data_IF_936006427073
#
_entry.id   IF_936006427073
#
_cell.length_a   1.000
_cell.length_b   1.000
_cell.length_c   1.000
_cell.angle_alpha   90.00
_cell.angle_beta   90.00
_cell.angle_gamma   90.00
#
_symmetry.space_group_name_H-M   'P 1'
#
loop_
_entity.id
_entity.type
_entity.pdbx_description
1 polymer ?
#
# COMPACT_ATOMS: atom_id res chain seq x y z
N UNK A 1 6.42 17.60 8.66
CA UNK A 1 5.02 18.01 8.78
C UNK A 1 4.19 17.57 8.12
N UNK A 2 4.01 18.31 7.23
CA UNK A 2 2.30 17.64 6.17
C UNK A 2 3.08 16.64 5.82
N UNK A 3 3.71 15.82 4.99
CA UNK A 3 4.07 14.36 4.48
C UNK A 3 3.89 13.45 5.59
N UNK A 4 4.36 13.78 6.82
CA UNK A 4 4.06 12.73 8.34
C UNK A 4 2.58 12.81 8.79
N UNK A 5 1.63 14.05 8.76
CA UNK A 5 0.44 13.83 8.77
C UNK A 5 -0.51 13.28 7.83
N UNK A 6 0.38 13.00 6.72
CA UNK A 6 -0.37 12.61 5.31
C UNK A 6 -0.22 11.23 5.52
N UNK A 7 0.77 10.63 5.93
CA UNK A 7 0.83 9.14 6.15
C UNK A 7 -0.63 8.64 7.32
N UNK A 8 -0.14 9.12 8.42
CA UNK A 8 -1.53 9.62 9.42
C UNK A 8 -2.74 9.29 9.22
N UNK A 9 -2.80 10.43 8.21
CA UNK A 9 -4.47 10.56 7.70
C UNK A 9 -5.22 9.37 6.74
N UNK A 10 -3.75 9.36 5.71
CA UNK A 10 -4.50 8.31 4.79
C UNK A 10 -4.19 6.60 5.00
N UNK A 11 -3.62 6.65 6.88
CA UNK A 11 -2.59 5.68 6.90
C UNK A 11 -2.28 4.55 7.05
N UNK A 12 -1.38 5.39 6.01
CA UNK A 12 -0.19 4.17 4.75
C UNK A 12 0.89 3.00 5.37
N UNK A 13 0.82 3.39 6.86
CA UNK A 13 1.22 1.86 7.94
C UNK A 13 0.55 0.98 7.42
N UNK A 14 -1.10 0.68 8.02
CA UNK A 14 -1.91 -0.19 7.29
C UNK A 14 -1.80 -1.03 6.17
N UNK A 15 -1.50 -0.09 5.05
CA UNK A 15 -1.49 -0.33 3.63
C UNK A 15 -0.15 -1.27 3.67
N UNK A 16 0.82 -0.79 4.25
CA UNK A 16 2.57 -1.76 4.20
C UNK A 16 2.02 -2.59 5.23
N UNK A 17 1.50 -3.07 6.40
CA UNK A 17 1.30 -3.78 6.90
C UNK A 17 0.73 -4.99 6.03
N UNK A 18 -0.69 -4.66 5.31
CA UNK A 18 -1.04 -5.54 4.30
C UNK A 18 -0.52 -5.62 3.84
N UNK A 19 0.47 -5.26 2.65
CA UNK A 19 1.24 -5.54 1.56
C UNK A 19 2.43 -6.51 2.10
N UNK A 20 2.81 -6.52 2.86
CA UNK A 20 3.62 -7.25 3.93
C UNK A 20 2.83 -8.65 4.48
N UNK A 21 2.06 -8.71 5.07
CA UNK A 21 1.22 -9.99 5.05
C UNK A 21 0.73 -10.65 3.81
N UNK A 22 0.20 -10.19 2.45
CA UNK A 22 0.12 -10.29 1.86
C UNK A 22 1.36 -11.30 0.84
N UNK A 23 2.52 -10.39 1.12
CA UNK A 23 3.57 -10.89 0.83
C UNK A 23 4.17 -12.35 1.59
N UNK A 24 3.83 -12.61 2.62
CA UNK A 24 4.24 -13.74 3.41
C UNK A 24 3.33 -14.36 3.24
N UNK A 25 1.62 -14.42 2.85
CA UNK A 25 0.90 -15.71 2.21
C UNK A 25 1.05 -16.25 0.81
N UNK A 26 1.74 -15.12 0.17
CA UNK A 26 1.83 -15.27 -1.22
C UNK A 26 3.00 -14.54 -1.81
N UNK A 27 4.08 -15.87 -2.54
CA UNK A 27 5.04 -15.05 -2.76
C UNK A 27 5.71 -14.27 -3.78
N UNK A 28 4.25 -14.67 -4.80
CA UNK A 28 4.07 -13.82 -5.82
C UNK A 28 4.41 -12.16 -5.46
N UNK A 29 3.25 -11.86 -4.64
CA UNK A 29 3.43 -10.52 -4.15
C UNK A 29 4.44 -9.96 -3.44
N UNK A 30 5.63 -10.88 -3.34
CA UNK A 30 6.61 -9.66 -2.85
C UNK A 30 6.97 -8.61 -4.26
N UNK A 31 7.03 -8.84 -5.03
CA UNK A 31 7.34 -7.92 -6.10
C UNK A 31 7.05 -6.44 -5.97
N UNK A 32 5.42 -6.46 -5.52
CA UNK A 32 4.89 -5.36 -4.82
C UNK A 32 4.92 -4.49 -3.65
N UNK A 33 6.29 -4.86 -3.31
CA UNK A 33 6.39 -4.15 -2.08
C UNK A 33 6.94 -3.14 -2.46
N UNK A 34 7.91 -2.95 -3.05
CA UNK A 34 8.65 -1.73 -3.58
C UNK A 34 8.00 -0.43 -4.15
N UNK A 35 7.20 -1.05 -5.66
CA UNK A 35 6.27 -0.46 -5.96
C UNK A 35 5.10 0.42 -4.81
N UNK A 36 4.57 -0.42 -4.34
CA UNK A 36 3.34 -0.12 -3.51
C UNK A 36 4.14 1.14 -2.07
N UNK A 37 5.40 0.67 -2.05
CA UNK A 37 6.11 1.85 -0.84
C UNK A 37 6.49 3.12 -1.41
N UNK A 38 6.92 3.20 -2.93
CA UNK A 38 6.74 4.17 -3.39
C UNK A 38 5.73 5.03 -3.82
N UNK A 39 4.90 4.71 -4.30
CA UNK A 39 3.26 4.84 -4.12
C UNK A 39 2.41 5.69 -3.16
N UNK A 40 3.09 5.21 -1.96
CA UNK A 40 2.45 6.04 -0.89
C UNK A 40 3.60 7.16 -0.41
N UNK A 41 4.86 7.02 -0.59
CA UNK A 41 5.49 8.13 -0.04
C UNK A 41 5.04 9.22 -1.44
N UNK A 42 5.28 8.83 -2.48
CA UNK A 42 4.51 9.79 -3.91
C UNK A 42 3.01 10.46 -3.13
N UNK A 43 2.45 9.67 -2.87
CA UNK A 43 1.07 10.47 -2.23
C UNK A 43 1.03 11.25 -0.66
N UNK A 44 1.81 10.92 -0.11
CA UNK A 44 2.01 12.13 0.77
C UNK A 44 2.60 13.09 0.35
N UNK A 45 3.50 12.99 -0.45
CA UNK A 45 4.32 14.22 -0.83
C UNK A 45 3.59 15.29 -1.90
N UNK A 46 2.20 14.61 -2.64
CA UNK A 46 1.16 15.38 -3.40
C UNK A 46 0.36 16.32 -1.91
N UNK A 47 0.25 15.39 -1.08
CA UNK A 47 -0.84 15.93 0.23
C UNK A 47 -0.03 17.39 0.35
N UNK A 48 1.57 16.85 1.15
CA UNK A 48 2.46 17.98 1.48
C UNK A 48 2.19 18.85 0.65
N UNK A 49 2.35 19.09 -0.98
CA UNK A 49 2.50 19.85 -1.60
C UNK A 49 0.70 20.26 -1.47
N UNK A 50 0.21 19.85 -2.02
CA UNK A 50 -1.50 20.49 -2.02
C UNK A 50 -1.44 21.42 -0.88
N UNK A 51 -0.87 21.08 0.64
CA UNK A 51 -1.10 21.71 1.54
C UNK A 51 -0.04 22.84 2.13
N UNK A 52 1.31 22.78 1.68
CA UNK A 52 1.97 23.80 1.14
C UNK A 52 1.89 24.81 0.62
N UNK A 53 1.11 24.86 -1.08
CA UNK A 53 0.51 25.50 -1.97
C UNK A 53 1.79 25.71 -3.32
N UNK A 54 2.85 24.77 -2.45
CA UNK A 54 4.19 24.61 -3.77
C UNK A 54 4.80 23.21 -3.72
N UNK A 55 4.79 22.43 -5.00
CA UNK A 55 5.08 21.54 -5.30
C UNK A 55 6.94 21.65 -5.46
N UNK A 56 7.71 22.75 -5.48
CA UNK A 56 9.11 23.09 -5.65
C UNK A 56 9.66 23.13 -4.38
N UNK A 57 8.40 23.64 -3.41
CA UNK A 57 9.23 23.97 -1.91
C UNK A 57 9.08 22.40 -1.33
N UNK A 58 8.40 21.65 -1.63
CA UNK A 58 8.27 20.35 -0.97
C UNK A 58 9.21 19.44 -1.66
N UNK A 59 9.48 19.93 -2.78
CA UNK A 59 10.59 18.70 -3.71
C UNK A 59 11.90 18.98 -3.23
N UNK A 60 12.22 20.15 -2.67
CA UNK A 60 13.60 21.03 -2.27
C UNK A 60 13.60 20.30 -0.57
N UNK A 61 12.46 20.36 0.15
CA UNK A 61 11.82 19.74 1.70
C UNK A 61 12.59 18.26 1.29
N UNK A 62 11.67 17.56 1.12
CA UNK A 62 12.55 16.13 0.49
C UNK A 62 13.96 15.71 0.20
N UNK A 63 14.46 16.88 -0.99
CA UNK A 63 15.70 16.48 -1.41
C UNK A 63 16.63 16.45 0.01
N UNK A 64 16.47 18.11 0.63
CA UNK A 64 17.11 18.20 1.88
C UNK A 64 17.19 17.32 3.12
N UNK A 65 15.91 16.66 2.94
CA UNK A 65 15.77 15.78 4.03
C UNK A 65 16.88 14.06 3.54
N UNK A 66 16.27 13.68 2.66
CA UNK A 66 17.19 12.78 2.13
C UNK A 66 18.67 13.27 2.18
N UNK A 67 19.40 14.03 1.77
CA UNK A 67 20.59 14.66 1.90
C UNK A 67 20.82 14.40 3.40
N UNK A 68 20.34 15.19 4.65
CA UNK A 68 20.52 14.93 6.06
C UNK A 68 20.56 13.34 6.13
N UNK A 69 19.93 12.53 6.10
CA UNK A 69 19.54 11.31 6.06
C UNK A 69 21.13 10.70 5.70
N UNK A 70 21.26 10.76 4.80
CA UNK A 70 22.15 10.10 3.98
C UNK A 70 23.82 10.56 4.78
N UNK A 71 23.74 11.57 5.24
CA UNK A 71 24.95 12.14 6.03
C UNK A 71 25.07 11.33 7.43
N UNK A 72 23.76 10.49 8.33
CA UNK A 72 23.64 10.02 9.37
C UNK A 72 24.97 8.57 9.60
N UNK A 73 25.96 9.06 10.37
CA UNK A 73 26.14 7.93 10.46
C UNK A 73 25.99 6.85 11.36
N UNK A 74 24.85 7.19 11.77
CA UNK A 74 23.86 5.75 12.08
C UNK A 74 22.87 5.10 10.97
N UNK A 75 23.25 3.66 10.83
CA UNK A 75 22.22 3.28 9.92
C UNK A 75 20.76 2.59 9.85
N UNK A 76 19.75 3.57 10.30
CA UNK A 76 18.24 3.87 10.19
C UNK A 76 18.15 2.57 9.26
N UNK A 77 17.22 1.48 9.94
CA UNK A 77 16.76 0.31 9.27
C UNK A 77 16.53 0.20 7.94
N UNK A 78 16.45 -0.85 7.54
CA UNK A 78 17.45 -0.96 5.82
C UNK A 78 17.09 -0.07 4.70
N UNK A 79 17.95 0.64 5.06
CA UNK A 79 17.54 1.17 3.55
C UNK A 79 17.17 0.98 2.55
N UNK A 80 15.83 1.46 1.68
CA UNK A 80 16.00 1.50 0.23
C UNK A 80 17.39 2.16 -0.19
N UNK A 81 18.08 1.16 -1.01
CA UNK A 81 19.44 1.23 -1.54
C UNK A 81 19.09 2.16 -2.44
N UNK A 82 19.74 3.67 -2.04
CA UNK A 82 20.03 4.90 -2.87
C UNK A 82 21.04 5.02 -4.19
N UNK A 83 20.61 4.10 -5.09
CA UNK A 83 21.02 3.96 -6.40
C UNK A 83 21.23 5.25 -6.78
N UNK A 84 22.96 5.90 -6.78
CA UNK A 84 22.93 7.51 -7.10
C UNK A 84 22.63 7.91 -8.25
N UNK A 85 21.84 7.66 -9.33
CA UNK A 85 21.11 8.40 -10.15
C UNK A 85 19.86 8.23 -10.44
N UNK A 86 18.84 7.33 -9.74
CA UNK A 86 17.79 6.72 -9.96
C UNK A 86 16.74 6.27 -9.39
N UNK A 87 17.73 6.46 -7.80
CA UNK A 87 17.18 6.11 -6.01
C UNK A 87 15.30 6.26 -6.33
N UNK A 88 14.77 6.15 -5.16
CA UNK A 88 13.45 6.45 -5.11
C UNK A 88 12.66 7.81 -4.74
N UNK A 89 14.08 8.62 -4.18
CA UNK A 89 13.84 10.31 -3.86
C UNK A 89 13.79 10.88 -5.06
N UNK A 90 15.18 10.81 -6.05
CA UNK A 90 15.53 11.32 -7.04
C UNK A 90 14.35 11.18 -8.03
N UNK A 91 13.43 10.05 -8.41
CA UNK A 91 12.40 10.12 -8.89
C UNK A 91 11.04 10.71 -8.56
N UNK A 92 11.14 10.58 -6.69
CA UNK A 92 10.12 11.83 -6.28
C UNK A 92 9.54 13.01 -6.59
N UNK A 93 11.04 13.45 -6.09
CA UNK A 93 11.39 14.63 -6.23
C UNK A 93 11.65 15.13 -7.97
N UNK A 94 11.56 14.75 -8.76
CA UNK A 94 11.16 14.65 -10.68
C UNK A 94 9.49 15.03 -10.44
N UNK A 95 9.24 13.82 -9.92
CA UNK A 95 8.30 13.73 -10.19
C UNK A 95 7.07 15.38 -9.26
N UNK A 96 7.47 15.39 -8.58
CA UNK A 96 6.86 17.13 -7.58
C UNK A 96 7.50 18.30 -8.65
N UNK A 97 8.25 18.00 -9.41
CA UNK A 97 9.12 19.16 -10.24
C UNK A 97 8.11 19.19 -11.99
N UNK A 98 7.52 18.27 -11.86
CA UNK A 98 6.80 18.13 -13.25
C UNK A 98 5.71 18.39 -12.93
N UNK A 99 5.19 19.09 -14.40
CA UNK A 99 3.98 20.05 -14.61
C UNK A 99 2.32 18.70 -13.82
N UNK A 100 1.49 19.43 -12.84
CA UNK A 100 0.09 18.24 -12.55
C UNK A 100 -0.50 18.00 -13.90
N UNK A 101 -0.32 16.58 -14.05
CA UNK A 101 -1.02 15.57 -14.80
C UNK A 101 -2.48 15.83 -14.75
N UNK A 102 -3.22 17.00 -15.76
CA UNK A 102 -4.55 17.17 -15.62
C UNK A 102 -5.27 16.11 -15.13
N UNK A 103 -5.81 16.41 -14.01
CA UNK A 103 -6.96 15.33 -13.08
C UNK A 103 -8.05 15.46 -14.12
N UNK A 104 -8.20 14.21 -15.18
CA UNK A 104 -9.14 14.22 -15.68
C UNK A 104 -9.81 12.68 -14.87
N UNK A 105 -10.75 12.90 -14.51
CA UNK A 105 -11.77 11.58 -13.68
C UNK A 105 -11.31 10.41 -14.35
N UNK A 106 -10.51 9.56 -14.37
CA UNK A 106 -10.26 8.32 -15.18
C UNK A 106 -11.57 6.87 -14.68
N UNK A 107 -12.77 7.42 -15.21
CA UNK A 107 -13.74 6.53 -14.07
C UNK A 107 -13.86 5.22 -14.65
N UNK A 108 -13.22 4.76 -15.95
CA UNK A 108 -12.70 3.52 -16.20
C UNK A 108 -11.93 3.30 -15.34
N UNK A 109 -11.01 3.46 -14.58
CA UNK A 109 -10.11 2.90 -13.47
C UNK A 109 -11.02 2.89 -12.12
N UNK A 110 -11.74 3.67 -12.05
CA UNK A 110 -12.63 3.88 -10.56
C UNK A 110 -13.31 2.40 -10.60
N UNK A 111 -14.27 2.36 -11.70
CA UNK A 111 -14.90 1.26 -11.63
C UNK A 111 -14.54 0.12 -11.41
N UNK A 112 -13.15 0.06 -12.18
CA UNK A 112 -12.35 -1.34 -12.04
C UNK A 112 -11.86 -1.49 -10.80
N UNK A 113 -11.64 -0.93 -10.11
CA UNK A 113 -11.13 -0.61 -9.08
C UNK A 113 -12.28 -0.85 -8.05
N UNK A 114 -13.74 -0.51 -8.42
CA UNK A 114 -14.87 -0.78 -7.35
C UNK A 114 -15.43 -2.21 -7.89
N UNK A 115 -15.03 -2.52 -9.33
CA UNK A 115 -15.47 -4.09 -9.58
C UNK A 115 -14.62 -5.26 -8.72
N UNK A 116 -13.45 -4.87 -8.17
CA UNK A 116 -12.04 -5.44 -7.99
C UNK A 116 -12.46 -5.62 -6.59
N UNK A 117 -12.99 -5.02 -5.81
CA UNK A 117 -13.03 -4.39 -4.43
C UNK A 117 -14.19 -5.28 -4.32
N UNK A 118 -15.20 -5.39 -5.02
CA UNK A 118 -16.39 -6.47 -4.57
C UNK A 118 -15.95 -7.68 -5.26
N UNK A 119 -15.62 -8.20 -6.03
CA UNK A 119 -15.00 -9.59 -6.20
C UNK A 119 -14.60 -9.88 -5.33
N UNK A 120 -14.01 -9.65 -4.42
CA UNK A 120 -12.86 -9.83 -3.53
C UNK A 120 -13.56 -9.80 -2.17
N UNK A 121 -14.71 -8.97 -1.90
CA UNK A 121 -15.72 -9.04 -0.98
C UNK A 121 -16.46 -10.22 -0.95
N UNK A 122 -17.05 -10.40 -2.39
CA UNK A 122 -17.99 -11.71 -2.57
C UNK A 122 -17.10 -12.77 -2.37
N UNK A 123 -15.66 -13.18 -3.18
CA UNK A 123 -14.65 -14.35 -2.41
C UNK A 123 -14.96 -14.11 -1.05
N UNK A 124 -14.65 -13.61 -0.29
CA UNK A 124 -14.67 -13.96 1.36
C UNK A 124 -15.54 -13.84 1.87
N UNK A 125 -16.52 -13.33 1.33
CA UNK A 125 -17.90 -13.88 1.98
C UNK A 125 -18.35 -15.38 2.03
N UNK A 126 -17.84 -15.93 0.51
CA UNK A 126 -18.40 -17.22 0.15
C UNK A 126 -17.34 -18.47 0.50
N UNK A 127 -16.20 -17.31 0.92
CA UNK A 127 -15.05 -18.76 1.82
C UNK A 127 -15.19 -18.36 3.47
N UNK A 128 -16.09 -17.81 3.83
CA UNK A 128 -16.84 -17.62 5.25
C UNK A 128 -17.59 -18.47 5.33
N UNK A 129 -18.76 -18.88 4.49
CA UNK A 129 -19.95 -19.32 4.20
C UNK A 129 -19.54 -20.76 4.09
N UNK A 130 -18.80 -20.91 3.28
CA UNK A 130 -18.03 -22.64 2.64
C UNK A 130 -17.59 -22.78 4.29
N UNK A 131 -16.91 -22.84 5.13
CA UNK A 131 -16.04 -23.07 6.37
C UNK A 131 -17.41 -23.33 7.21
N UNK A 132 -18.31 -22.48 7.46
CA UNK A 132 -18.93 -22.82 8.09
C UNK A 132 -20.07 -23.85 7.86
N UNK A 133 -20.56 -24.07 6.65
CA UNK A 133 -21.40 -25.23 6.19
C UNK A 133 -20.24 -26.29 6.61
N UNK A 134 -19.10 -26.21 6.21
CA UNK A 134 -18.28 -27.60 5.91
C UNK A 134 -18.25 -27.71 7.59
N UNK A 135 -18.36 -26.84 8.64
CA UNK A 135 -18.60 -27.27 10.12
C UNK A 135 -19.54 -27.67 10.43
N UNK A 136 -20.46 -27.61 10.17
CA UNK A 136 -21.71 -28.14 10.38
C UNK A 136 -21.74 -29.58 10.08
N UNK A 137 -21.72 -29.55 8.52
CA UNK A 137 -21.49 -31.11 7.86
C UNK A 137 -20.61 -32.00 8.67
N UNK A 138 -19.62 -31.70 9.18
CA UNK A 138 -18.58 -32.38 10.25
C UNK A 138 -19.20 -32.65 11.21
N UNK A 139 -19.96 -31.71 11.97
CA UNK A 139 -20.67 -31.88 12.93
C UNK A 139 -21.68 -33.04 13.04
N UNK A 140 -22.63 -32.87 12.09
CA UNK A 140 -23.62 -33.81 11.82
C UNK A 140 -23.21 -35.13 11.25
N UNK A 141 -21.81 -35.33 10.81
CA UNK A 141 -21.76 -36.51 10.57
C UNK A 141 -20.97 -37.84 11.75
N UNK A 142 -20.66 -36.87 12.65
CA UNK A 142 -20.26 -37.27 14.46
C UNK A 142 -21.28 -37.47 15.50
N UNK A 143 -22.12 -36.84 15.22
CA UNK A 143 -23.55 -37.13 15.30
C UNK A 143 -24.63 -38.16 15.07
N UNK A 144 -24.18 -38.54 14.03
CA UNK A 144 -25.04 -39.73 13.33
C UNK A 144 -24.66 -40.76 14.77
N UNK A 145 -25.37 -41.30 15.36
CA UNK A 145 -25.38 -42.59 16.14
C UNK A 145 -24.84 -44.07 14.95
N UNK A 146 -24.30 -44.53 15.05
CA UNK A 146 -24.29 -45.92 14.36
C UNK A 146 -25.26 -46.46 14.20
N UNK A 147 -26.31 -46.38 13.51
CA UNK A 147 -27.63 -46.92 13.34
C UNK A 147 -27.44 -48.55 12.10
N UNK A 148 -27.63 -48.94 13.40
CA UNK A 148 -28.27 -50.62 12.86
C UNK A 148 -27.08 -51.89 12.57
N UNK A 149 -26.52 -51.86 14.14
CA UNK A 149 -26.14 -53.52 13.74
C UNK A 149 -26.96 -54.26 14.90
#
# INVERSE_FOLDING_TARGET
LAHERAHLSARHHLFLALAEHAANLHPALRPLRAPLGYHLERWADEVAAARVGDRAVTARAVGRAALAASRSPWPARPRLVAAAHSGPVPRRVAALLQPRPAAAPDTRRRAAALALAACLALSAGASLEATADLHHAVEAAQHEPGAQR
#
